data_IF_791335889800
#
_entry.id   IF_791335889800
#
_cell.length_a   1.000
_cell.length_b   1.000
_cell.length_c   1.000
_cell.angle_alpha   90.00
_cell.angle_beta   90.00
_cell.angle_gamma   90.00
#
_symmetry.space_group_name_H-M   'P 1'
#
loop_
_entity.id
_entity.type
_entity.pdbx_description
1 polymer ?
#
# COMPACT_ATOMS: atom_id res chain seq x y z
N UNK A 1 21.15 -36.21 32.55
CA UNK A 1 19.80 -37.31 32.72
C UNK A 1 18.54 -36.18 33.05
N UNK A 2 17.95 -35.89 32.43
CA UNK A 2 16.47 -35.58 32.34
C UNK A 2 15.43 -36.54 31.59
N UNK A 3 14.20 -36.74 32.00
CA UNK A 3 13.39 -37.75 31.38
C UNK A 3 12.64 -36.48 29.94
N UNK A 4 12.05 -37.28 29.29
CA UNK A 4 11.48 -37.15 28.46
C UNK A 4 10.12 -37.49 28.50
N UNK A 5 8.76 -36.83 28.73
CA UNK A 5 7.45 -37.01 28.64
C UNK A 5 6.64 -36.94 27.12
N UNK A 6 6.26 -38.02 26.99
CA UNK A 6 5.75 -37.71 26.00
C UNK A 6 3.97 -38.15 26.33
N UNK A 7 3.33 -36.82 25.76
CA UNK A 7 1.67 -36.66 26.05
C UNK A 7 1.12 -37.42 24.59
N UNK A 8 0.54 -38.24 24.56
CA UNK A 8 -0.76 -38.80 23.80
C UNK A 8 -1.82 -37.90 24.26
N UNK A 9 -2.81 -37.03 22.71
CA UNK A 9 -4.24 -36.87 23.02
C UNK A 9 -5.07 -37.89 22.02
N UNK A 10 -5.42 -38.82 22.68
CA UNK A 10 -7.07 -39.76 22.00
C UNK A 10 -7.72 -38.51 21.30
N UNK A 11 -8.44 -39.58 20.35
CA UNK A 11 -9.53 -38.78 19.72
C UNK A 11 -11.04 -38.82 20.30
N UNK A 12 -11.95 -38.17 20.48
CA UNK A 12 -13.50 -38.30 20.44
C UNK A 12 -14.34 -37.87 19.42
N UNK A 13 -14.63 -38.25 17.79
CA UNK A 13 -15.32 -37.84 17.21
C UNK A 13 -16.80 -38.38 17.44
N UNK A 14 -17.78 -37.00 17.52
CA UNK A 14 -18.85 -36.94 17.23
C UNK A 14 -19.97 -37.09 16.10
N UNK A 15 -20.69 -38.30 16.08
CA UNK A 15 -21.70 -38.64 15.36
C UNK A 15 -23.18 -38.45 15.55
N UNK A 16 -23.71 -37.27 15.03
CA UNK A 16 -25.27 -37.50 15.11
C UNK A 16 -25.99 -37.64 14.58
N UNK A 17 -26.48 -38.36 14.93
CA UNK A 17 -27.81 -39.29 14.43
C UNK A 17 -28.93 -39.63 15.37
N UNK A 18 -30.23 -40.05 15.05
CA UNK A 18 -31.43 -39.91 15.61
C UNK A 18 -32.37 -38.82 15.94
N UNK A 19 -33.53 -38.69 15.51
CA UNK A 19 -34.58 -39.22 14.69
C UNK A 19 -36.13 -38.87 14.78
N UNK A 20 -37.02 -39.76 14.19
CA UNK A 20 -38.18 -39.61 14.38
C UNK A 20 -39.56 -38.22 13.87
N UNK A 21 -41.14 -38.46 13.46
CA UNK A 21 -41.36 -39.55 13.32
C UNK A 21 -42.94 -38.52 12.16
N UNK A 22 -43.46 -39.38 12.12
CA UNK A 22 -44.07 -40.69 11.63
C UNK A 22 -44.66 -41.06 10.06
N UNK A 23 -46.02 -41.68 10.32
CA UNK A 23 -46.43 -41.99 8.67
C UNK A 23 -47.91 -41.67 8.61
N UNK A 24 -48.20 -42.10 7.26
CA UNK A 24 -49.91 -41.55 6.80
C UNK A 24 -49.56 -42.81 5.47
N UNK A 25 -50.88 -43.34 4.89
CA UNK A 25 -51.46 -44.21 4.18
C UNK A 25 -51.44 -43.52 2.23
N UNK A 26 -51.42 -44.48 1.78
CA UNK A 26 -51.43 -44.56 0.01
C UNK A 26 -52.66 -43.64 -0.73
N UNK A 27 -52.52 -43.02 -1.62
CA UNK A 27 -53.66 -43.31 -2.35
C UNK A 27 -53.23 -42.24 -3.55
N UNK A 28 -53.65 -43.12 -4.65
CA UNK A 28 -53.01 -42.56 -5.84
C UNK A 28 -53.66 -41.05 -6.48
N UNK A 29 -53.31 -39.80 -7.22
CA UNK A 29 -53.86 -39.52 -8.42
C UNK A 29 -52.82 -37.97 -8.61
N UNK A 30 -52.26 -37.83 -9.76
CA UNK A 30 -52.20 -36.39 -9.91
C UNK A 30 -50.55 -35.94 -10.28
N UNK A 31 -50.21 -36.27 -11.91
CA UNK A 31 -49.29 -36.03 -12.46
C UNK A 31 -48.90 -34.85 -11.93
N UNK A 32 -48.95 -33.64 -10.88
CA UNK A 32 -48.77 -32.21 -11.00
C UNK A 32 -47.06 -31.93 -11.27
N UNK A 33 -46.83 -31.48 -12.46
CA UNK A 33 -46.06 -30.83 -13.23
C UNK A 33 -45.39 -29.56 -12.16
N UNK A 34 -43.97 -30.06 -11.63
CA UNK A 34 -43.07 -29.01 -11.41
C UNK A 34 -42.93 -28.12 -12.06
N UNK A 35 -43.79 -26.91 -12.04
CA UNK A 35 -43.39 -25.74 -12.80
C UNK A 35 -42.26 -25.57 -12.50
N UNK A 36 -41.24 -25.46 -12.58
CA UNK A 36 -39.74 -24.56 -11.97
C UNK A 36 -39.78 -23.53 -12.38
N UNK A 37 -39.96 -23.01 -11.22
CA UNK A 37 -40.17 -21.48 -11.02
C UNK A 37 -39.11 -20.58 -11.58
N UNK A 38 -38.92 -19.94 -13.18
CA UNK A 38 -38.16 -19.07 -12.91
C UNK A 38 -37.96 -18.34 -12.30
N UNK A 39 -36.40 -18.27 -11.88
CA UNK A 39 -35.61 -17.87 -11.16
C UNK A 39 -36.07 -15.90 -11.40
N UNK A 40 -36.25 -15.87 -10.10
CA UNK A 40 -36.68 -13.94 -10.08
C UNK A 40 -35.19 -13.39 -10.28
N UNK A 41 -35.45 -12.26 -10.89
CA UNK A 41 -34.63 -11.97 -11.60
C UNK A 41 -33.67 -11.28 -10.16
N UNK A 42 -32.36 -11.45 -9.84
CA UNK A 42 -31.63 -11.08 -9.15
C UNK A 42 -32.03 -9.35 -9.30
N UNK A 43 -32.16 -8.84 -8.62
CA UNK A 43 -32.55 -7.23 -8.21
C UNK A 43 -30.88 -6.76 -8.13
N UNK A 44 -30.41 -5.49 -9.12
CA UNK A 44 -28.95 -5.22 -9.22
C UNK A 44 -28.53 -4.58 -7.78
N UNK A 45 -27.23 -4.96 -7.55
CA UNK A 45 -26.94 -4.74 -6.74
C UNK A 45 -27.22 -3.00 -6.10
N UNK A 46 -27.13 -2.62 -5.01
CA UNK A 46 -27.17 -0.94 -4.36
C UNK A 46 -25.82 -0.31 -5.37
N UNK A 47 -25.60 0.94 -5.16
CA UNK A 47 -24.38 1.48 -5.34
C UNK A 47 -23.47 1.79 -4.47
N UNK A 48 -23.96 1.41 -2.87
CA UNK A 48 -23.19 1.76 -1.96
C UNK A 48 -22.62 0.03 -2.12
N UNK A 49 -23.18 -0.79 -1.93
CA UNK A 49 -22.35 -1.89 -1.92
C UNK A 49 -21.69 -1.80 -3.21
N UNK A 50 -21.80 -1.70 -4.17
CA UNK A 50 -20.42 -1.51 -5.70
C UNK A 50 -19.29 -0.79 -5.09
N UNK A 51 -19.31 0.49 -4.76
CA UNK A 51 -18.65 1.73 -3.43
C UNK A 51 -17.52 0.09 -2.80
N UNK A 52 -18.21 0.17 -2.08
CA UNK A 52 -17.55 -0.73 -0.76
C UNK A 52 -17.16 -2.11 -1.39
N UNK A 53 -17.66 -3.00 -2.27
CA UNK A 53 -16.55 -3.82 -2.69
C UNK A 53 -15.40 -3.39 -3.39
N UNK A 54 -15.63 -1.91 -4.61
CA UNK A 54 -14.65 -1.25 -4.81
C UNK A 54 -13.12 -0.98 -3.97
N UNK A 55 -13.92 -0.20 -3.00
CA UNK A 55 -12.72 -0.22 -1.73
C UNK A 55 -12.30 -0.80 -1.12
N UNK A 56 -12.75 -2.05 -1.08
CA UNK A 56 -12.12 -3.54 -0.35
C UNK A 56 -11.55 -4.01 -1.37
N UNK A 57 -11.37 -3.73 -2.64
CA UNK A 57 -10.22 -4.51 -3.62
C UNK A 57 -8.79 -3.19 -3.77
N UNK A 58 -9.36 -1.98 -3.74
CA UNK A 58 -8.17 -1.28 -3.28
C UNK A 58 -7.32 -1.41 -2.05
N UNK A 59 -7.95 -1.69 -1.06
CA UNK A 59 -7.43 -1.97 0.08
C UNK A 59 -6.83 -3.63 0.18
N UNK A 60 -7.26 -4.70 -0.53
CA UNK A 60 -6.76 -5.25 -0.81
C UNK A 60 -5.43 -5.54 -1.81
N UNK A 61 -5.51 -4.75 -3.06
CA UNK A 61 -4.23 -4.50 -3.61
C UNK A 61 -2.81 -3.94 -2.82
N UNK A 62 -3.68 -2.96 -2.21
CA UNK A 62 -2.85 -1.90 -1.14
C UNK A 62 -1.76 -2.53 0.00
N UNK A 63 -2.26 -4.06 0.31
CA UNK A 63 -1.85 -4.56 1.18
C UNK A 63 -0.91 -6.25 0.46
N UNK A 64 -1.04 -6.28 -0.85
CA UNK A 64 -0.71 -6.92 -1.84
C UNK A 64 0.33 -6.35 -2.44
N UNK A 65 0.56 -5.19 -2.59
CA UNK A 65 1.75 -4.11 -3.21
C UNK A 65 2.84 -3.87 -2.17
N UNK A 66 2.35 -3.52 -0.97
CA UNK A 66 2.73 -3.43 0.10
C UNK A 66 4.12 -4.38 0.77
N UNK A 67 3.23 -5.82 0.58
CA UNK A 67 4.08 -6.56 0.71
C UNK A 67 5.11 -7.19 -0.70
N UNK A 68 4.79 -6.93 -1.65
CA UNK A 68 5.63 -7.06 -2.52
C UNK A 68 6.71 -5.86 -2.42
N UNK A 69 6.53 -4.69 -1.97
CA UNK A 69 7.43 -3.58 -1.84
C UNK A 69 8.68 -4.27 -0.77
N UNK A 70 7.62 -4.86 0.32
CA UNK A 70 8.19 -5.07 1.32
C UNK A 70 9.49 -6.12 1.55
N UNK A 71 8.78 -7.13 0.65
CA UNK A 71 10.15 -8.36 0.09
C UNK A 71 10.67 -7.74 -0.45
N UNK A 72 10.67 -6.60 -1.66
CA UNK A 72 12.00 -6.27 -2.23
C UNK A 72 12.97 -4.96 -1.84
N UNK A 73 12.51 -4.45 -0.68
CA UNK A 73 13.25 -3.43 0.17
C UNK A 73 13.90 -4.27 0.91
N UNK A 74 13.56 -5.71 1.67
CA UNK A 74 14.33 -6.30 2.47
C UNK A 74 15.23 -7.02 1.73
N UNK A 75 15.14 -7.04 0.45
CA UNK A 75 16.29 -7.76 -0.66
C UNK A 75 17.23 -6.70 -1.09
N UNK A 76 17.07 -5.58 -1.12
CA UNK A 76 17.86 -4.45 -1.38
C UNK A 76 18.87 -4.21 -0.09
N UNK A 77 17.95 -4.22 0.88
CA UNK A 77 18.99 -4.30 2.58
C UNK A 77 20.19 -5.09 2.58
N UNK A 78 20.06 -6.01 2.00
CA UNK A 78 20.90 -7.46 2.16
C UNK A 78 21.89 -7.46 0.67
N UNK A 79 21.38 -6.66 -0.07
CA UNK A 79 22.42 -6.69 -1.26
C UNK A 79 22.34 -5.75 -1.97
N UNK A 80 22.83 -4.48 -1.40
CA UNK A 80 22.94 -3.02 -1.78
C UNK A 80 23.71 -3.31 -3.47
N UNK A 81 23.51 -3.27 -4.36
CA UNK A 81 23.77 -3.58 -5.80
C UNK A 81 24.41 -1.67 -5.78
N UNK A 82 24.63 -0.75 -5.73
CA UNK A 82 24.73 0.35 -5.54
C UNK A 82 26.26 0.42 -4.59
N UNK A 83 27.57 0.96 -5.52
CA UNK A 83 28.42 1.26 -4.63
C UNK A 83 28.58 2.55 -3.81
N UNK A 84 27.89 2.50 -2.69
CA UNK A 84 28.15 3.60 -1.66
C UNK A 84 26.81 3.94 -0.93
N UNK A 85 25.82 2.95 -1.27
CA UNK A 85 24.33 3.15 -0.28
C UNK A 85 24.64 2.07 0.53
N UNK A 86 24.54 2.63 1.53
CA UNK A 86 24.64 1.54 3.05
C UNK A 86 23.34 0.58 3.90
N UNK A 87 23.24 -0.64 3.67
CA UNK A 87 22.62 -0.85 4.36
C UNK A 87 21.71 -0.60 5.49
N UNK A 88 22.09 0.56 6.64
CA UNK A 88 21.35 0.97 7.66
C UNK A 88 20.53 2.16 6.83
N UNK A 89 21.28 3.14 5.52
CA UNK A 89 20.25 3.82 5.16
C UNK A 89 18.93 3.51 4.56
N UNK A 90 18.67 2.34 3.98
CA UNK A 90 18.05 1.74 3.41
C UNK A 90 16.80 0.92 4.31
N UNK A 91 17.59 0.58 5.55
CA UNK A 91 17.22 0.47 6.54
C UNK A 91 15.66 1.39 7.19
N UNK A 92 16.70 2.05 7.27
CA UNK A 92 15.96 3.47 7.99
C UNK A 92 14.86 4.02 7.17
N UNK A 93 15.29 4.26 5.94
CA UNK A 93 14.04 4.51 5.11
C UNK A 93 12.74 3.70 4.74
N UNK A 94 13.18 2.38 5.05
CA UNK A 94 12.37 1.32 4.98
C UNK A 94 11.00 1.33 6.13
N UNK A 95 11.65 1.55 7.61
CA UNK A 95 11.13 1.21 8.61
C UNK A 95 10.50 2.92 9.15
N UNK A 96 10.80 3.91 7.99
CA UNK A 96 10.00 5.12 8.20
C UNK A 96 8.74 5.47 7.18
N UNK A 97 8.75 4.70 6.05
CA UNK A 97 7.87 4.09 4.99
C UNK A 97 6.66 3.14 5.71
N UNK A 98 7.22 2.24 5.78
CA UNK A 98 6.30 1.25 5.95
C UNK A 98 4.90 1.49 7.35
N UNK A 99 5.46 2.24 7.97
CA UNK A 99 4.09 2.61 9.12
C UNK A 99 3.39 3.15 8.54
N UNK A 100 3.14 4.29 7.66
CA UNK A 100 2.44 5.08 7.44
C UNK A 100 1.61 4.21 6.16
N UNK A 101 2.36 3.35 5.41
CA UNK A 101 1.37 2.43 4.10
C UNK A 101 0.42 1.73 4.75
N UNK A 102 0.84 1.25 6.33
CA UNK A 102 0.03 0.33 7.15
C UNK A 102 -1.18 1.04 7.54
N UNK A 103 -0.75 2.38 8.23
CA UNK A 103 -1.56 3.55 8.55
C UNK A 103 -2.44 3.84 7.57
N UNK A 104 -2.27 4.27 6.75
CA UNK A 104 -3.37 4.92 5.52
C UNK A 104 -4.31 3.66 5.26
N UNK A 105 -4.37 2.28 4.92
CA UNK A 105 -5.02 0.79 4.97
C UNK A 105 -5.45 0.91 6.49
N UNK A 106 -5.57 1.03 7.69
CA UNK A 106 -6.14 1.20 8.60
C UNK A 106 -7.29 2.40 8.88
N UNK A 107 -6.62 3.25 7.96
CA UNK A 107 -7.85 4.50 7.97
C UNK A 107 -8.48 3.95 7.33
N UNK A 108 -8.31 3.83 6.20
CA UNK A 108 -9.07 3.65 4.86
C UNK A 108 -10.19 2.35 5.20
N UNK A 109 -9.83 1.14 6.05
CA UNK A 109 -10.22 0.31 6.55
C UNK A 109 -11.57 0.92 7.99
N UNK A 110 -10.85 1.35 8.49
CA UNK A 110 -12.11 2.24 9.29
C UNK A 110 -12.97 2.95 8.82
N UNK A 111 -12.79 3.74 7.85
CA UNK A 111 -13.58 5.05 7.67
C UNK A 111 -14.24 4.16 6.37
N UNK A 112 -14.40 2.99 6.37
CA UNK A 112 -15.55 2.18 5.15
C UNK A 112 -16.45 1.69 5.69
N UNK A 113 -17.50 2.51 5.73
CA UNK A 113 -18.74 1.73 6.62
C UNK A 113 -19.42 0.45 6.14
N UNK A 114 -20.28 0.09 6.81
CA UNK A 114 -20.42 -1.33 6.80
C UNK A 114 -21.27 -1.51 5.12
N UNK A 115 -21.11 -2.89 4.61
CA UNK A 115 -21.49 -3.24 3.72
C UNK A 115 -23.06 -3.51 3.49
N UNK A 116 -23.97 -4.30 4.76
CA UNK A 116 -25.00 -4.44 5.03
C UNK A 116 -25.09 -5.77 4.85
N UNK A 117 -24.16 -6.40 4.05
CA UNK A 117 -23.98 -8.19 4.33
C UNK A 117 -22.91 -8.27 5.03
N UNK A 118 -23.69 -9.42 6.17
CA UNK A 118 -22.87 -9.33 7.55
C UNK A 118 -21.72 -10.48 6.98
N UNK A 119 -21.68 -11.33 5.81
CA UNK A 119 -20.18 -11.93 5.91
C UNK A 119 -18.95 -10.84 5.50
N UNK A 120 -19.39 -10.17 4.53
CA UNK A 120 -18.59 -8.76 3.79
C UNK A 120 -17.96 -7.95 4.98
N UNK A 121 -19.02 -7.44 5.78
CA UNK A 121 -18.59 -6.80 7.31
C UNK A 121 -18.02 -7.64 8.07
N UNK A 122 -17.72 -9.04 8.50
CA UNK A 122 -17.29 -9.83 9.17
C UNK A 122 -15.53 -9.79 8.30
N UNK A 123 -15.54 -9.88 6.66
CA UNK A 123 -14.24 -9.72 6.60
C UNK A 123 -13.32 -8.10 6.75
N UNK A 124 -13.55 -7.42 6.44
CA UNK A 124 -13.74 -6.08 6.57
C UNK A 124 -12.62 -6.23 8.30
N UNK A 125 -13.97 -6.32 9.25
CA UNK A 125 -13.51 -6.23 10.51
C UNK A 125 -12.17 -7.41 10.73
N UNK A 126 -12.36 -8.68 10.35
CA UNK A 126 -10.98 -9.78 10.26
C UNK A 126 -9.56 -8.68 9.58
N UNK A 127 -10.33 -8.23 8.49
CA UNK A 127 -8.60 -7.57 7.60
C UNK A 127 -8.19 -6.15 8.77
N UNK A 128 -9.29 -5.13 9.05
CA UNK A 128 -9.19 -4.83 9.96
C UNK A 128 -8.18 -4.77 11.12
N UNK A 129 -8.49 -5.57 12.07
CA UNK A 129 -8.10 -6.22 13.27
C UNK A 129 -6.50 -6.94 12.93
N UNK A 130 -6.25 -7.25 11.94
CA UNK A 130 -5.35 -8.13 11.30
C UNK A 130 -4.14 -6.99 11.57
N UNK A 131 -4.35 -5.46 10.11
CA UNK A 131 -3.75 -4.40 9.66
C UNK A 131 -3.61 -3.62 11.64
N UNK A 132 -4.36 -3.58 11.96
CA UNK A 132 -4.17 -3.22 13.72
C UNK A 132 -3.63 -3.76 14.46
N UNK A 133 -2.88 -4.55 14.33
CA UNK A 133 -1.88 -5.85 15.11
C UNK A 133 -0.51 -5.98 14.21
N UNK A 134 -0.27 -5.05 13.28
CA UNK A 134 1.04 -5.35 12.45
C UNK A 134 1.27 -3.62 13.00
N UNK A 135 -0.01 -2.26 12.58
CA UNK A 135 0.40 -1.13 13.29
C UNK A 135 0.73 -1.19 14.60
N UNK A 136 0.42 -1.48 15.53
CA UNK A 136 0.25 -1.59 16.95
C UNK A 136 2.08 -1.77 17.51
N UNK A 137 2.49 -2.50 16.06
CA UNK A 137 3.73 -3.51 16.88
C UNK A 137 4.83 -2.67 15.47
N UNK A 138 4.44 -1.85 14.51
CA UNK A 138 5.39 -0.85 13.85
C UNK A 138 5.49 0.42 15.13
N UNK A 139 5.24 0.73 15.39
CA UNK A 139 4.80 2.01 16.56
C UNK A 139 5.81 1.78 17.57
N UNK A 140 6.16 0.25 17.90
CA UNK A 140 7.16 0.01 18.84
C UNK A 140 8.36 0.24 18.13
N UNK A 141 8.69 -0.30 16.85
CA UNK A 141 10.36 0.10 16.26
C UNK A 141 10.68 1.55 15.74
N UNK A 142 11.60 1.74 16.13
CA UNK A 142 12.16 3.17 15.95
C UNK A 142 13.51 2.77 14.80
N UNK A 143 12.97 3.41 13.58
CA UNK A 143 14.20 3.74 12.45
C UNK A 143 15.50 3.69 12.92
N UNK A 144 15.77 4.32 14.27
CA UNK A 144 17.37 4.46 14.52
C UNK A 144 17.84 2.73 15.08
N UNK A 145 16.85 1.76 15.68
CA UNK A 145 17.39 0.74 15.63
C UNK A 145 18.08 -0.12 14.55
N UNK A 146 17.65 -0.20 13.12
CA UNK A 146 18.68 0.00 12.13
C UNK A 146 20.13 0.36 11.87
N UNK A 147 20.39 1.15 12.66
CA UNK A 147 21.99 1.21 12.77
C UNK A 147 22.56 0.28 13.93
N UNK A 148 22.06 -0.55 14.74
CA UNK A 148 23.08 -1.57 15.26
C UNK A 148 22.07 -2.88 14.55
N UNK A 149 21.41 -2.99 13.90
CA UNK A 149 20.83 -4.27 13.28
C UNK A 149 19.98 -4.09 12.29
N UNK A 150 19.96 -3.23 10.87
CA UNK A 150 19.61 -3.02 9.87
C UNK A 150 18.92 -4.09 9.25
N UNK A 151 19.43 -6.15 9.21
CA UNK A 151 18.98 -6.91 8.28
C UNK A 151 17.87 -7.67 9.47
N UNK A 152 18.26 -7.25 10.48
CA UNK A 152 17.73 -8.18 11.51
C UNK A 152 16.11 -7.58 12.15
N UNK A 153 15.80 -6.07 12.01
CA UNK A 153 14.82 -5.54 12.35
C UNK A 153 13.84 -5.24 10.97
N UNK A 154 14.54 -5.14 10.00
CA UNK A 154 13.74 -4.73 8.98
C UNK A 154 12.92 -6.17 8.18
N UNK A 155 13.95 -7.96 8.76
CA UNK A 155 13.17 -9.41 8.21
C UNK A 155 12.34 -9.47 9.49
N UNK A 156 11.49 -8.55 10.57
CA UNK A 156 11.15 -8.78 11.15
C UNK A 156 9.59 -7.90 11.17
N UNK A 157 9.92 -6.86 10.77
CA UNK A 157 8.75 -5.87 9.92
C UNK A 157 8.36 -6.54 8.91
N UNK A 158 9.00 -6.96 7.42
CA UNK A 158 8.55 -7.39 6.57
C UNK A 158 7.67 -8.79 6.93
N UNK A 159 8.07 -9.87 7.97
CA UNK A 159 7.73 -10.95 8.16
C UNK A 159 6.53 -10.67 8.62
N UNK A 160 5.88 -9.50 9.16
CA UNK A 160 4.63 -8.84 9.97
C UNK A 160 3.92 -8.68 8.80
N UNK A 161 4.80 -7.58 7.63
CA UNK A 161 4.26 -7.34 6.47
C UNK A 161 3.33 -8.08 5.83
N UNK A 162 4.00 -9.20 5.88
CA UNK A 162 3.67 -10.37 5.20
C UNK A 162 2.69 -11.06 5.92
N UNK A 163 2.41 -11.21 7.27
CA UNK A 163 1.49 -11.79 7.49
C UNK A 163 -0.13 -10.50 6.92
N UNK A 164 -0.14 -9.82 6.67
CA UNK A 164 -1.40 -8.77 6.05
C UNK A 164 -2.10 -9.55 4.76
N UNK A 165 -2.29 -10.90 4.75
CA UNK A 165 -2.97 -11.67 3.53
C UNK A 165 -4.77 -11.70 4.01
N UNK A 166 -5.57 -11.60 3.04
CA UNK A 166 -6.93 -11.65 3.34
C UNK A 166 -6.93 -12.62 4.39
N UNK A 167 -8.22 -12.62 4.98
CA UNK A 167 -8.83 -13.39 6.04
C UNK A 167 -9.41 -14.37 5.39
N UNK A 168 -9.66 -15.77 5.66
CA UNK A 168 -10.47 -16.59 4.92
C UNK A 168 -11.95 -16.56 5.32
N UNK A 169 -13.05 -16.76 4.95
CA UNK A 169 -13.08 -16.65 3.60
C UNK A 169 -12.53 -15.25 3.05
N UNK A 170 -11.89 -15.24 1.67
CA UNK A 170 -12.09 -13.92 1.16
C UNK A 170 -12.91 -13.39 0.49
N UNK A 171 -13.06 -12.36 0.06
CA UNK A 171 -14.18 -11.21 -0.80
C UNK A 171 -14.30 -12.21 -1.88
N UNK A 172 -13.35 -12.93 -2.63
CA UNK A 172 -14.07 -13.76 -3.85
C UNK A 172 -14.89 -15.36 -3.41
N UNK A 173 -14.33 -15.62 -1.99
CA UNK A 173 -14.97 -17.22 -1.59
C UNK A 173 -16.37 -16.30 -0.95
N UNK A 174 -16.11 -15.29 -0.68
CA UNK A 174 -18.00 -14.78 -0.45
C UNK A 174 -18.40 -14.38 -1.62
N UNK A 175 -18.72 -14.56 -3.01
CA UNK A 175 -18.67 -14.03 -3.85
C UNK A 175 -19.33 -14.67 -4.43
N UNK A 176 -19.18 -16.41 -4.34
CA UNK A 176 -19.25 -17.27 -4.56
C UNK A 176 -20.68 -17.84 -3.68
N UNK A 177 -20.99 -16.98 -2.79
CA UNK A 177 -21.95 -17.44 -1.62
C UNK A 177 -22.64 -16.87 -1.74
N UNK A 178 -22.63 -15.29 -2.22
CA UNK A 178 -23.40 -13.73 -2.03
C UNK A 178 -23.81 -13.04 -3.75
N UNK A 179 -25.02 -13.19 -4.05
CA UNK A 179 -25.33 -13.16 -5.59
C UNK A 179 -24.96 -11.43 -5.97
N UNK A 180 -26.11 -10.71 -4.92
CA UNK A 180 -26.00 -9.37 -4.04
C UNK A 180 -23.88 -8.73 -4.66
N UNK A 181 -22.78 -9.47 -3.80
CA UNK A 181 -21.93 -9.40 -3.82
C UNK A 181 -21.37 -9.97 -4.68
N UNK A 182 -21.35 -10.57 -5.81
CA UNK A 182 -21.22 -11.45 -6.61
C UNK A 182 -21.39 -10.37 -8.34
N UNK A 183 -22.62 -9.46 -7.91
CA UNK A 183 -22.91 -8.60 -8.86
C UNK A 183 -22.17 -6.97 -8.74
N UNK A 184 -21.87 -7.21 -7.26
CA UNK A 184 -21.56 -6.06 -7.31
C UNK A 184 -19.51 -5.92 -7.27
N UNK A 185 -18.90 -6.77 -6.82
CA UNK A 185 -17.91 -6.96 -7.73
C UNK A 185 -17.42 -6.74 -8.93
N UNK A 186 -18.49 -7.62 -9.93
CA UNK A 186 -18.53 -7.66 -11.31
C UNK A 186 -19.00 -5.75 -12.16
N UNK A 187 -18.88 -5.34 -10.93
CA UNK A 187 -19.46 -3.29 -11.33
C UNK A 187 -18.31 -2.50 -10.74
N UNK A 188 -17.50 -3.28 -9.80
CA UNK A 188 -16.43 -2.20 -9.37
C UNK A 188 -15.80 -2.61 -9.72
N UNK A 189 -15.15 -1.49 -10.70
CA UNK A 189 -13.95 -1.01 -11.61
C UNK A 189 -12.35 -1.36 -10.85
N UNK A 190 -12.36 -0.94 -9.43
CA UNK A 190 -11.14 -1.13 -8.66
C UNK A 190 -11.17 -2.76 -8.38
N UNK A 191 -11.90 -3.41 -8.72
CA UNK A 191 -11.41 -5.19 -8.81
C UNK A 191 -12.14 -5.83 -10.27
N UNK A 192 -11.68 -5.53 -11.41
CA UNK A 192 -11.09 -5.28 -12.28
C UNK A 192 -9.78 -6.01 -12.69
N UNK A 193 -8.77 -7.24 -13.19
CA UNK A 193 -7.61 -7.75 -13.81
C UNK A 193 -7.38 -6.57 -14.33
N UNK A 194 -5.78 -6.00 -13.70
CA UNK A 194 -5.43 -4.51 -14.59
C UNK A 194 -5.82 -3.55 -14.27
N UNK A 195 -6.66 -3.33 -13.09
CA UNK A 195 -6.95 -1.82 -12.37
C UNK A 195 -5.65 -1.30 -11.98
N UNK A 196 -5.50 0.07 -11.85
CA UNK A 196 -3.83 -0.23 -11.82
C UNK A 196 -4.69 2.03 -11.04
N UNK A 197 -5.00 2.46 -9.55
CA UNK A 197 -4.93 3.49 -9.20
C UNK A 197 -4.51 4.67 -9.64
N UNK A 198 -3.15 4.42 -10.35
CA UNK A 198 -2.60 5.73 -10.92
C UNK A 198 -3.39 6.49 -12.64
N UNK A 199 -4.23 5.65 -12.96
CA UNK A 199 -4.84 5.49 -14.23
C UNK A 199 -6.01 6.62 -13.91
N UNK A 200 -6.95 6.81 -12.83
CA UNK A 200 -7.50 7.27 -12.49
C UNK A 200 -7.44 8.26 -11.77
N UNK A 201 -6.21 8.90 -11.26
CA UNK A 201 -5.24 9.79 -10.75
C UNK A 201 -4.88 10.71 -11.90
N UNK A 202 -4.82 9.70 -12.54
CA UNK A 202 -4.45 10.64 -14.57
C UNK A 202 -5.49 11.50 -14.84
N UNK A 203 -6.61 11.84 -14.53
CA UNK A 203 -6.49 13.22 -15.39
C UNK A 203 -5.72 13.94 -15.03
N UNK A 204 -5.20 14.42 -16.42
CA UNK A 204 -3.62 14.71 -16.65
C UNK A 204 -4.09 16.50 -16.17
N UNK A 205 -2.65 16.53 -14.80
CA UNK A 205 -2.27 17.70 -15.04
C UNK A 205 -1.60 17.95 -16.36
N UNK A 206 -1.39 18.85 -16.94
CA UNK A 206 -0.55 18.42 -17.94
C UNK A 206 0.51 18.19 -18.04
N UNK A 207 1.27 16.99 -18.77
CA UNK A 207 2.70 16.72 -19.02
C UNK A 207 3.46 17.98 -19.14
N UNK A 208 3.93 18.62 -18.60
CA UNK A 208 5.17 19.24 -18.87
C UNK A 208 6.41 18.75 -19.92
N UNK A 209 5.52 18.60 -20.89
CA UNK A 209 6.42 18.22 -22.62
C UNK A 209 6.48 19.55 -22.91
N UNK A 210 6.27 20.38 -22.55
CA UNK A 210 6.89 21.72 -22.64
C UNK A 210 8.25 21.53 -22.56
N UNK A 211 9.36 22.17 -23.45
CA UNK A 211 10.58 22.23 -22.74
C UNK A 211 10.97 22.78 -21.35
N UNK A 212 11.71 22.23 -20.42
CA UNK A 212 11.54 23.41 -18.67
C UNK A 212 12.16 24.54 -19.38
N UNK A 213 11.35 25.51 -18.24
CA UNK A 213 11.72 27.08 -18.26
C UNK A 213 13.36 27.17 -18.35
N UNK A 214 14.14 28.08 -18.38
CA UNK A 214 15.01 28.79 -18.32
C UNK A 214 16.05 28.93 -17.06
N UNK A 215 16.41 28.17 -16.51
CA UNK A 215 16.82 28.69 -14.80
C UNK A 215 17.82 29.51 -14.66
N UNK A 216 17.09 30.60 -14.20
CA UNK A 216 17.90 32.10 -13.72
C UNK A 216 19.70 31.71 -14.30
N UNK A 217 20.36 30.77 -13.88
CA UNK A 217 21.24 30.51 -13.28
C UNK A 217 21.98 29.72 -14.33
N UNK A 218 21.31 29.39 -15.43
CA UNK A 218 21.68 27.99 -16.18
C UNK A 218 21.76 26.54 -15.68
N UNK A 219 23.02 26.24 -15.65
CA UNK A 219 23.61 25.01 -15.05
C UNK A 219 24.93 25.22 -14.31
N UNK A 220 24.60 26.61 -13.65
CA UNK A 220 25.90 26.94 -12.64
C UNK A 220 25.74 26.29 -11.05
N UNK A 221 25.86 25.43 -10.44
CA UNK A 221 25.42 25.02 -9.40
C UNK A 221 26.58 25.79 -8.50
N UNK A 222 27.36 26.40 -9.10
CA UNK A 222 28.03 27.45 -7.74
C UNK A 222 27.49 28.85 -7.45
N UNK A 223 26.26 28.86 -8.64
CA UNK A 223 25.97 30.25 -7.88
C UNK A 223 25.06 29.90 -6.73
N UNK A 224 24.50 28.39 -6.37
CA UNK A 224 24.28 28.73 -4.94
C UNK A 224 24.92 28.71 -3.96
N UNK A 225 25.81 29.07 -3.72
CA UNK A 225 26.55 28.91 -2.40
C UNK A 225 26.55 29.96 -1.65
N UNK A 226 25.02 31.23 -2.09
CA UNK A 226 25.40 32.02 -1.06
C UNK A 226 23.93 31.50 -0.47
N UNK A 227 23.41 30.63 -1.05
CA UNK A 227 21.48 29.98 -0.54
C UNK A 227 20.79 30.63 -1.89
N UNK A 228 21.04 31.35 -2.55
CA UNK A 228 19.57 32.12 -3.65
C UNK A 228 20.18 31.93 -5.19
N UNK A 229 19.92 30.76 -5.73
CA UNK A 229 19.80 30.40 -7.06
C UNK A 229 18.84 29.56 -8.06
N UNK A 230 19.16 29.93 -9.29
CA UNK A 230 17.90 28.88 -9.89
C UNK A 230 18.75 28.14 -10.94
N UNK A 231 18.86 26.95 -10.64
CA UNK A 231 19.70 26.18 -11.43
C UNK A 231 19.09 24.59 -12.28
N UNK A 232 19.19 24.34 -13.43
CA UNK A 232 19.06 23.38 -13.96
C UNK A 232 20.00 21.92 -13.85
N UNK A 233 19.43 21.13 -13.68
CA UNK A 233 19.69 19.35 -12.98
C UNK A 233 19.41 18.73 -14.26
N UNK A 234 20.32 18.15 -14.48
CA UNK A 234 19.91 17.36 -15.80
C UNK A 234 20.49 16.12 -15.79
N UNK A 235 21.05 15.45 -14.40
CA UNK A 235 21.70 14.18 -14.22
C UNK A 235 22.36 14.22 -12.39
N UNK A 236 22.45 13.65 -11.65
CA UNK A 236 23.26 13.75 -10.34
C UNK A 236 23.76 14.32 -10.21
N UNK A 237 24.08 15.14 -9.23
CA UNK A 237 24.94 16.28 -8.80
C UNK A 237 24.76 17.07 -6.97
N UNK A 238 26.36 16.95 -6.67
CA UNK A 238 26.04 17.72 -5.74
C UNK A 238 26.08 19.34 -5.82
N UNK A 239 25.02 19.98 -4.68
CA UNK A 239 24.80 21.31 -4.70
C UNK A 239 25.05 21.62 -3.42
N UNK A 240 26.52 22.57 -2.90
CA UNK A 240 26.19 23.43 -2.04
C UNK A 240 25.48 24.77 -1.98
N UNK A 241 24.98 25.00 -0.77
CA UNK A 241 23.88 25.91 -1.13
C UNK A 241 23.67 26.57 0.45
N UNK A 242 24.21 27.77 1.20
CA UNK A 242 24.35 28.37 1.92
C UNK A 242 25.14 27.51 3.27
N UNK A 243 26.24 26.68 2.84
CA UNK A 243 27.04 25.72 3.40
C UNK A 243 26.56 24.56 3.31
N UNK A 244 25.35 24.26 2.81
CA UNK A 244 24.38 22.86 3.60
C UNK A 244 25.10 21.94 1.80
N UNK A 245 25.48 21.01 1.94
CA UNK A 245 25.89 20.00 0.79
C UNK A 245 24.66 19.03 -0.04
N UNK A 246 24.12 19.26 -0.82
CA UNK A 246 22.86 18.61 -1.23
C UNK A 246 22.97 18.02 -2.41
N UNK A 247 23.20 16.13 -2.30
CA UNK A 247 23.18 15.46 -3.70
C UNK A 247 21.57 15.75 -4.09
N UNK A 248 21.20 16.10 -5.72
CA UNK A 248 20.21 16.16 -6.07
C UNK A 248 20.23 15.04 -7.39
N UNK A 249 18.91 13.99 -7.65
CA UNK A 249 18.94 13.44 -8.24
C UNK A 249 17.62 13.52 -8.62
N UNK A 250 17.61 14.09 -10.37
CA UNK A 250 16.41 14.26 -11.09
C UNK A 250 15.66 12.66 -11.70
N UNK A 251 14.78 12.48 -11.24
CA UNK A 251 14.18 11.21 -12.09
C UNK A 251 12.66 11.79 -13.13
N UNK A 252 12.10 10.95 -13.71
CA UNK A 252 11.18 11.27 -14.24
C UNK A 252 9.90 12.25 -14.14
N UNK A 253 9.58 11.72 -12.82
CA UNK A 253 8.23 11.79 -12.03
C UNK A 253 8.31 12.89 -10.69
N UNK A 254 9.74 12.68 -10.23
CA UNK A 254 10.18 13.45 -9.11
C UNK A 254 11.68 13.44 -9.17
N UNK A 255 11.87 15.13 -7.74
CA UNK A 255 13.61 14.75 -7.51
C UNK A 255 13.72 14.35 -6.24
N UNK A 256 14.86 13.26 -6.16
CA UNK A 256 15.50 13.08 -4.86
C UNK A 256 16.35 13.63 -4.47
N UNK A 257 16.23 14.53 -3.14
CA UNK A 257 17.52 15.67 -2.22
C UNK A 257 17.76 14.39 -0.87
N UNK A 258 19.56 14.53 -1.18
CA UNK A 258 19.89 14.03 -0.32
C UNK A 258 20.88 14.61 0.33
N UNK A 259 20.85 14.84 1.92
CA UNK A 259 21.87 15.33 2.52
C UNK A 259 22.38 14.16 3.43
N UNK A 260 23.59 14.47 4.16
CA UNK A 260 23.97 13.31 5.02
C UNK A 260 23.42 12.72 6.24
N UNK A 261 22.11 13.56 6.16
CA UNK A 261 21.49 13.12 7.20
C UNK A 261 19.52 13.10 7.05
N UNK A 262 19.32 13.24 5.59
CA UNK A 262 17.97 13.55 5.08
C UNK A 262 17.77 13.14 4.06
N UNK A 263 16.89 12.06 3.24
CA UNK A 263 16.42 12.21 2.07
C UNK A 263 15.04 12.32 1.81
N UNK A 264 14.75 13.20 0.92
CA UNK A 264 13.43 13.66 0.74
C UNK A 264 12.95 13.52 -1.08
N UNK A 265 12.36 12.60 -1.25
CA UNK A 265 11.72 12.72 -2.88
C UNK A 265 10.30 13.59 -3.23
N UNK A 266 10.60 14.60 -4.25
CA UNK A 266 9.87 15.86 -4.00
C UNK A 266 8.70 15.53 -5.41
N UNK A 267 7.69 14.90 -6.17
CA UNK A 267 7.01 14.61 -7.19
C UNK A 267 6.04 15.95 -7.93
N UNK A 268 6.58 16.29 -8.75
CA UNK A 268 6.07 17.42 -9.74
C UNK A 268 6.49 18.94 -9.30
N UNK A 269 5.92 20.19 -10.07
CA UNK A 269 6.37 21.39 -10.08
C UNK A 269 5.28 21.77 -8.28
N UNK A 270 6.23 22.53 -7.78
CA UNK A 270 5.45 23.44 -6.74
C UNK A 270 6.24 22.88 -5.24
N UNK A 271 7.00 21.34 -5.77
CA UNK A 271 7.55 20.55 -4.39
C UNK A 271 8.43 21.17 -3.41
N UNK A 272 8.24 21.43 -2.26
CA UNK A 272 9.11 22.39 -1.19
C UNK A 272 10.32 21.03 -0.68
N UNK A 273 11.89 21.17 -0.76
CA UNK A 273 12.73 20.81 0.27
C UNK A 273 12.78 21.45 1.49
N UNK A 274 13.33 21.50 2.82
CA UNK A 274 13.59 22.05 3.95
C UNK A 274 14.96 21.62 4.85
N UNK A 275 15.57 22.48 4.88
CA UNK A 275 16.62 22.00 5.77
C UNK A 275 16.88 23.14 6.96
N UNK A 276 16.30 22.95 8.06
CA UNK A 276 16.09 23.85 9.56
C UNK A 276 15.22 25.13 8.69
N UNK A 277 16.11 25.73 9.20
CA UNK A 277 16.14 27.84 9.01
C UNK A 277 16.97 28.02 7.96
N UNK A 278 17.85 27.16 7.40
CA UNK A 278 18.90 27.57 6.72
C UNK A 278 18.66 27.57 5.17
N UNK A 279 18.12 26.17 5.10
CA UNK A 279 17.88 26.27 3.11
C UNK A 279 16.69 26.05 2.99
N UNK A 280 16.23 26.45 1.83
CA UNK A 280 14.50 25.96 1.14
C UNK A 280 15.16 25.51 -0.34
N UNK A 281 14.50 24.37 -1.04
CA UNK A 281 14.67 23.97 -2.36
C UNK A 281 13.15 24.26 -3.12
N UNK A 282 12.52 24.37 -3.88
CA UNK A 282 11.96 24.24 -4.72
C UNK A 282 11.88 23.77 -5.98
N UNK A 283 10.89 22.68 -6.51
CA UNK A 283 10.96 22.18 -7.85
C UNK A 283 10.16 22.85 -8.69
N UNK A 284 10.42 24.07 -9.24
CA UNK A 284 10.09 25.06 -10.40
C UNK A 284 9.53 24.54 -11.53
N UNK A 285 10.22 23.01 -12.09
CA UNK A 285 9.96 22.45 -13.28
C UNK A 285 10.30 21.17 -13.11
N UNK A 286 9.75 20.08 -13.92
CA UNK A 286 10.74 18.81 -14.22
C UNK A 286 9.74 18.29 -15.28
N UNK A 287 10.93 17.21 -16.26
CA UNK A 287 10.21 16.48 -16.95
C UNK A 287 11.62 15.43 -17.03
N UNK A 288 11.70 14.35 -18.00
CA UNK A 288 12.41 13.38 -18.25
C UNK A 288 13.97 14.11 -18.74
N UNK A 289 14.30 15.39 -18.69
CA UNK A 289 15.48 15.96 -19.40
C UNK A 289 15.73 16.78 -17.97
N UNK A 290 15.33 16.86 -17.70
CA UNK A 290 15.83 16.74 -15.92
C UNK A 290 15.44 18.23 -15.38
N UNK A 291 15.49 18.72 -14.38
CA UNK A 291 14.46 19.69 -13.06
C UNK A 291 15.31 21.00 -12.74
N UNK A 292 14.62 21.48 -12.78
CA UNK A 292 14.38 23.34 -12.82
C UNK A 292 14.25 23.38 -11.50
N UNK A 293 15.27 23.98 -10.27
CA UNK A 293 15.26 24.08 -8.99
C UNK A 293 16.01 25.18 -8.59
N UNK A 294 15.00 26.16 -7.88
CA UNK A 294 15.32 27.30 -7.13
C UNK A 294 15.13 26.75 -5.44
N UNK A 295 16.73 27.38 -5.12
CA UNK A 295 17.22 27.48 -3.41
C UNK A 295 17.47 28.73 -3.15
N UNK A 296 16.90 28.98 -1.68
CA UNK A 296 16.24 29.97 -1.20
C UNK A 296 16.89 30.02 0.16
N UNK A 297 17.47 30.95 0.80
CA UNK A 297 17.44 30.77 2.50
C UNK A 297 15.57 30.86 2.90
N UNK A 298 15.17 30.38 3.68
CA UNK A 298 13.84 30.65 4.18
C UNK A 298 13.17 32.43 4.79
#
# INVERSE_FOLDING_TARGET
>A
MVKRGSVAVVAAGLVLAVGGCGGGTDEETGASGKASAKPTPTRPPSKELVKWVGEMCVQTSALKDLRAESAADLKQIRNPDEAGSDAQFFAVSYLSRTPLAVDDVESALTDLDPSGVPAADRLRNALLKKVKGVADHLDEVSPIDAVDDAEGIVADVDKRVQSLTPPQPDLLALTQKDPQLAAAYKRAEQCAPGWNPDEEAASPSPDPTGPLPKAADGKNIDACSDGACEVLVTSPVWITANGVDVHVTPGDDSVTFETPSSVMRLGGQGGVAKWGDDLKATVVAQNKDGAVLKFTIP
#
